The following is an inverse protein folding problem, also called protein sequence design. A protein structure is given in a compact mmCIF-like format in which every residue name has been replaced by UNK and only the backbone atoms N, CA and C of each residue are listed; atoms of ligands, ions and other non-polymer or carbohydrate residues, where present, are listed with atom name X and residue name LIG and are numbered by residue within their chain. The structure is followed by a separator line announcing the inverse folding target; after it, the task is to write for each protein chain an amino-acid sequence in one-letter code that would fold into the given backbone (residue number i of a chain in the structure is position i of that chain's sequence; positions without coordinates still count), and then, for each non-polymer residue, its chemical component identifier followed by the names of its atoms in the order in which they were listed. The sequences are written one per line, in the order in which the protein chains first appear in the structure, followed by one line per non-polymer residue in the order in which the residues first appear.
data_IF_980177141937
#
_entry.id   IF_980177141937
#
_cell.length_a   1.000
_cell.length_b   1.000
_cell.length_c   1.000
_cell.angle_alpha   90.00
_cell.angle_beta   90.00
_cell.angle_gamma   90.00
#
_symmetry.space_group_name_H-M   'P 1'
#
loop_
_entity.id
_entity.type
_entity.pdbx_description
1 polymer ?
#
# COMPACT_ATOMS: atom_id res chain seq x y z
N UNK A 1 1.55 -18.29 31.99
CA UNK A 1 1.11 -20.10 31.97
C UNK A 1 0.72 -19.50 30.16
N UNK A 2 0.74 -21.23 29.29
CA UNK A 2 -0.23 -21.29 28.40
C UNK A 2 -1.56 -20.96 28.76
N UNK A 3 -2.48 -19.82 28.05
CA UNK A 3 -3.96 -20.52 27.42
C UNK A 3 -4.25 -20.79 26.43
N UNK A 4 -5.23 -21.45 25.92
CA UNK A 4 -5.33 -22.13 24.38
C UNK A 4 -6.84 -22.41 24.54
N UNK A 5 -7.38 -21.31 24.02
CA UNK A 5 -8.89 -22.31 23.52
C UNK A 5 -9.30 -22.71 21.97
N UNK A 6 -9.83 -23.51 21.62
CA UNK A 6 -9.89 -23.94 20.24
C UNK A 6 -11.55 -24.33 20.33
N UNK A 7 -12.06 -23.63 19.60
CA UNK A 7 -13.79 -23.59 19.03
C UNK A 7 -13.95 -24.04 17.50
N UNK A 8 -14.05 -25.05 17.13
CA UNK A 8 -14.05 -25.59 15.86
C UNK A 8 -15.19 -25.27 14.93
N UNK A 9 -16.23 -24.62 15.76
CA UNK A 9 -17.57 -24.35 14.97
C UNK A 9 -17.25 -23.37 13.85
N UNK A 10 -16.54 -22.36 14.15
CA UNK A 10 -15.75 -21.15 13.64
C UNK A 10 -14.63 -20.91 13.01
N UNK A 11 -13.55 -22.07 13.53
CA UNK A 11 -12.35 -22.09 13.71
C UNK A 11 -11.46 -21.35 14.34
N UNK A 12 -11.64 -20.47 15.35
CA UNK A 12 -11.23 -19.80 16.35
C UNK A 12 -10.49 -20.80 17.19
N UNK A 13 -8.93 -20.40 17.57
CA UNK A 13 -7.61 -20.39 18.16
C UNK A 13 -7.17 -19.61 19.08
N UNK A 14 -7.50 -19.19 20.36
CA UNK A 14 -7.15 -18.26 21.22
C UNK A 14 -6.07 -18.50 21.97
N UNK A 15 -5.00 -17.95 21.89
CA UNK A 15 -3.58 -18.31 22.51
C UNK A 15 -3.30 -17.16 23.44
N UNK A 16 -3.03 -17.26 24.85
CA UNK A 16 -2.77 -15.79 25.49
C UNK A 16 -3.53 -14.77 25.50
N UNK A 17 -5.05 -14.44 24.97
CA UNK A 17 -5.86 -13.77 24.57
C UNK A 17 -6.07 -12.97 23.42
N UNK A 18 -4.90 -13.43 22.24
CA UNK A 18 -5.30 -13.56 20.90
C UNK A 18 -5.44 -14.53 20.01
N UNK A 19 -6.52 -13.86 19.58
CA UNK A 19 -6.98 -15.17 18.49
C UNK A 19 -7.21 -14.65 17.14
N UNK A 20 -7.35 -15.86 15.99
CA UNK A 20 -7.74 -15.98 14.77
C UNK A 20 -8.93 -16.95 14.32
N UNK A 21 -9.96 -16.73 13.81
CA UNK A 21 -10.88 -17.79 13.57
C UNK A 21 -10.52 -17.99 11.91
N UNK A 22 -11.37 -18.96 11.59
CA UNK A 22 -11.28 -19.85 10.06
C UNK A 22 -10.12 -20.96 10.01
N UNK A 23 -9.27 -20.75 10.63
CA UNK A 23 -8.33 -21.62 11.03
C UNK A 23 -9.06 -23.52 10.56
N UNK A 24 -8.25 -24.20 9.97
CA UNK A 24 -8.26 -25.77 9.40
C UNK A 24 -8.61 -26.60 11.03
N UNK A 25 -9.78 -27.00 11.03
CA UNK A 25 -10.14 -27.53 12.19
C UNK A 25 -10.08 -29.22 11.77
N UNK A 26 -10.29 -29.48 10.50
CA UNK A 26 -10.31 -31.03 10.17
C UNK A 26 -9.55 -32.44 10.77
N UNK A 27 -9.01 -31.90 11.81
CA UNK A 27 -8.09 -32.77 12.67
C UNK A 27 -8.80 -33.08 13.90
N UNK A 28 -9.70 -32.55 14.29
CA UNK A 28 -10.79 -32.50 15.50
C UNK A 28 -11.72 -33.86 15.02
N UNK A 29 -12.22 -34.17 15.86
CA UNK A 29 -13.45 -35.13 15.99
C UNK A 29 -14.76 -33.76 15.71
N UNK A 30 -15.82 -34.00 14.90
CA UNK A 30 -16.91 -33.26 15.23
C UNK A 30 -17.44 -33.27 16.30
N UNK A 31 -17.54 -33.63 17.01
CA UNK A 31 -18.05 -33.78 18.22
C UNK A 31 -17.55 -32.77 19.59
N UNK A 32 -16.63 -32.67 19.10
CA UNK A 32 -15.79 -31.63 19.96
C UNK A 32 -16.34 -30.34 19.59
N UNK A 33 -17.10 -29.74 21.44
CA UNK A 33 -17.58 -27.82 21.00
C UNK A 33 -16.11 -27.01 21.38
N UNK A 34 -15.45 -27.30 22.32
CA UNK A 34 -14.17 -26.94 22.92
C UNK A 34 -12.80 -27.49 23.26
N UNK A 35 -11.76 -27.25 22.99
CA UNK A 35 -10.81 -27.93 23.99
C UNK A 35 -10.11 -26.49 24.50
N UNK A 36 -9.86 -26.52 25.66
CA UNK A 36 -9.40 -25.58 26.81
C UNK A 36 -8.07 -26.10 27.15
N UNK A 37 -7.03 -25.05 27.74
CA UNK A 37 -5.81 -25.52 28.01
C UNK A 37 -5.61 -24.35 29.23
N UNK A 38 -5.12 -24.36 30.44
CA UNK A 38 -5.19 -23.55 31.42
C UNK A 38 -3.35 -23.69 31.90
N UNK A 39 -2.57 -23.97 31.42
CA UNK A 39 -1.32 -24.20 31.47
C UNK A 39 -0.37 -25.73 31.93
N UNK A 40 -0.83 -26.56 32.80
CA UNK A 40 -0.51 -27.76 32.94
C UNK A 40 -1.31 -28.80 32.65
N UNK A 41 -2.80 -28.47 32.27
CA UNK A 41 -3.48 -29.37 32.11
C UNK A 41 -5.11 -28.45 31.01
N UNK A 42 -6.10 -29.45 30.52
CA UNK A 42 -7.10 -29.13 30.08
C UNK A 42 -8.17 -30.10 29.91
N UNK A 43 -9.50 -29.70 29.31
CA UNK A 43 -10.61 -29.96 29.02
C UNK A 43 -11.04 -30.21 27.39
N UNK A 44 -12.05 -31.30 27.15
CA UNK A 44 -12.10 -31.53 25.91
C UNK A 44 -13.89 -31.09 26.10
N UNK A 45 -14.24 -30.36 25.60
CA UNK A 45 -15.86 -29.91 25.65
C UNK A 45 -16.79 -30.33 24.74
N UNK A 46 -17.64 -31.44 24.92
CA UNK A 46 -18.29 -31.93 23.85
C UNK A 46 -19.77 -31.72 23.54
N UNK A 47 -19.85 -31.22 22.06
CA UNK A 47 -21.66 -30.96 21.70
C UNK A 47 -22.73 -32.03 22.08
N UNK A 48 -23.95 -31.48 22.36
CA UNK A 48 -24.90 -32.02 22.99
C UNK A 48 -24.97 -33.27 21.50
N UNK A 49 -25.36 -34.99 22.16
CA UNK A 49 -25.68 -36.03 21.75
C UNK A 49 -26.98 -36.07 21.19
N UNK A 50 -27.05 -36.86 20.38
CA UNK A 50 -28.67 -36.94 19.08
C UNK A 50 -29.79 -37.20 20.23
N UNK A 51 -29.22 -37.39 21.49
CA UNK A 51 -30.34 -37.49 22.64
C UNK A 51 -30.53 -36.36 23.64
N UNK A 52 -30.29 -35.25 23.47
CA UNK A 52 -30.61 -33.71 23.84
C UNK A 52 -29.62 -34.37 25.21
N UNK A 53 -28.34 -35.13 25.13
CA UNK A 53 -27.38 -34.94 26.71
C UNK A 53 -26.29 -34.74 26.12
N UNK A 54 -25.97 -33.41 26.90
CA UNK A 54 -24.33 -33.20 27.18
C UNK A 54 -23.34 -33.91 27.97
N UNK A 55 -22.23 -34.44 27.35
CA UNK A 55 -21.28 -35.96 27.68
C UNK A 55 -20.56 -35.02 28.66
N UNK A 56 -19.74 -35.17 29.60
CA UNK A 56 -19.26 -34.98 30.86
C UNK A 56 -17.77 -34.26 30.10
N UNK A 57 -17.32 -33.47 30.38
CA UNK A 57 -15.70 -32.84 29.84
C UNK A 57 -14.50 -34.14 30.09
N UNK A 58 -14.23 -34.17 28.94
CA UNK A 58 -12.71 -35.06 29.63
C UNK A 58 -11.47 -33.76 29.88
N UNK A 59 -10.79 -34.28 30.76
CA UNK A 59 -9.62 -34.12 31.42
C UNK A 59 -8.51 -34.32 30.47
N UNK A 60 -7.75 -33.83 30.07
CA UNK A 60 -6.03 -34.15 29.26
C UNK A 60 -4.90 -33.33 30.08
N UNK A 61 -3.80 -33.41 29.48
CA UNK A 61 -2.35 -33.54 30.21
C UNK A 61 -1.25 -32.81 29.25
N UNK A 62 -1.50 -33.05 27.98
CA UNK A 62 -0.92 -33.16 26.71
C UNK A 62 -1.03 -31.90 25.60
N UNK A 63 -0.69 -31.03 25.27
CA UNK A 63 -1.13 -30.37 24.00
C UNK A 63 -0.49 -31.16 22.58
N UNK A 64 -0.07 -32.44 22.38
CA UNK A 64 0.82 -33.18 21.32
C UNK A 64 -0.51 -32.98 20.68
N UNK A 65 -2.19 -33.84 20.83
CA UNK A 65 -2.94 -33.83 19.78
C UNK A 65 -3.24 -32.98 19.33
N UNK A 66 -3.20 -31.45 19.68
CA UNK A 66 -3.12 -30.44 19.03
C UNK A 66 -2.35 -29.34 18.30
N UNK A 67 -1.41 -30.33 18.15
CA UNK A 67 0.05 -29.11 17.61
C UNK A 67 0.24 -29.11 16.64
N UNK A 68 -0.79 -29.43 15.33
CA UNK A 68 -1.09 -28.90 14.33
C UNK A 68 -1.86 -27.49 14.41
N UNK A 69 -2.72 -27.48 15.53
CA UNK A 69 -3.71 -26.38 15.16
C UNK A 69 -2.89 -25.30 15.62
N UNK A 70 -2.12 -25.50 16.84
CA UNK A 70 -1.50 -24.56 17.70
C UNK A 70 -0.57 -24.05 16.19
N UNK A 71 0.06 -25.19 15.42
CA UNK A 71 0.85 -24.33 14.28
C UNK A 71 0.25 -23.45 12.65
N UNK A 72 -0.78 -23.76 13.52
CA UNK A 72 -1.78 -22.96 12.17
C UNK A 72 -2.34 -21.45 13.00
N UNK A 73 -2.16 -21.55 14.40
CA UNK A 73 -2.54 -20.11 14.90
C UNK A 73 -1.52 -19.47 14.69
N UNK A 74 0.05 -20.26 15.14
CA UNK A 74 1.68 -19.79 14.76
C UNK A 74 1.41 -19.29 13.48
N UNK A 75 1.22 -19.75 13.16
CA UNK A 75 1.55 -19.28 11.14
C UNK A 75 0.60 -17.92 10.91
N UNK A 76 -0.59 -17.71 11.27
CA UNK A 76 -1.12 -16.67 11.11
C UNK A 76 -0.37 -15.90 11.87
N UNK A 77 -0.23 -15.55 13.12
CA UNK A 77 0.56 -15.10 14.32
C UNK A 77 1.50 -14.12 13.30
N UNK A 78 2.35 -15.01 12.86
CA UNK A 78 3.62 -14.87 12.24
C UNK A 78 3.17 -13.99 11.02
N UNK A 79 1.87 -14.21 10.10
CA UNK A 79 1.18 -13.22 8.57
C UNK A 79 1.32 -12.25 9.55
N UNK A 80 0.23 -12.20 10.31
CA UNK A 80 0.09 -10.52 11.16
C UNK A 80 0.46 -9.69 11.24
N UNK A 81 2.22 -10.34 12.16
CA UNK A 81 3.11 -9.90 12.89
C UNK A 81 4.14 -8.95 11.83
N UNK A 82 4.41 -9.89 10.82
CA UNK A 82 4.96 -10.07 9.90
C UNK A 82 4.22 -10.00 8.17
N UNK A 83 3.48 -8.71 8.04
CA UNK A 83 2.79 -9.24 6.57
C UNK A 83 3.65 -9.38 5.75
N UNK A 84 3.35 -10.04 4.20
CA UNK A 84 4.40 -9.82 3.65
C UNK A 84 5.02 -8.30 2.84
N UNK A 85 5.42 -7.98 2.40
CA UNK A 85 6.39 -7.01 1.86
C UNK A 85 5.13 -6.59 0.94
N UNK A 86 5.02 -5.22 0.62
CA UNK A 86 3.90 -4.97 -0.80
C UNK A 86 4.68 -5.26 -1.74
N UNK A 87 3.90 -5.56 -2.46
CA UNK A 87 4.44 -6.01 -4.05
C UNK A 87 5.29 -4.59 -4.48
N UNK A 88 6.03 -4.95 -4.74
CA UNK A 88 7.07 -3.42 -5.77
C UNK A 88 5.79 -2.86 -6.89
N UNK A 89 5.81 -1.43 -6.65
CA UNK A 89 5.22 -0.61 -7.78
C UNK A 89 5.24 -1.23 -9.43
N UNK A 90 4.60 -1.12 -10.18
CA UNK A 90 4.33 -1.98 -11.40
C UNK A 90 4.70 -0.08 -12.78
N UNK A 91 5.68 -0.70 -13.37
CA UNK A 91 5.84 0.69 -14.36
C UNK A 91 4.90 1.42 -14.57
N UNK A 92 3.97 1.70 -14.80
CA UNK A 92 2.63 2.20 -14.66
C UNK A 92 2.81 3.08 -13.52
N UNK A 93 2.75 2.61 -12.61
CA UNK A 93 2.32 2.64 -11.25
C UNK A 93 3.75 4.10 -11.13
N UNK A 94 4.45 3.65 -11.18
CA UNK A 94 5.98 4.30 -10.92
C UNK A 94 5.92 5.63 -12.22
N UNK A 95 5.44 5.42 -13.64
CA UNK A 95 5.08 6.31 -14.01
C UNK A 95 4.14 7.57 -14.07
N UNK A 96 3.30 7.14 -13.37
CA UNK A 96 2.00 8.24 -13.12
C UNK A 96 2.57 9.02 -11.55
N UNK A 97 3.08 7.98 -10.81
CA UNK A 97 4.31 8.71 -9.23
C UNK A 97 4.93 10.14 -10.14
N UNK A 98 5.75 9.73 -11.03
CA UNK A 98 6.32 10.79 -11.84
C UNK A 98 5.95 11.85 -12.79
N UNK A 99 4.90 11.57 -13.14
CA UNK A 99 4.17 12.40 -14.08
C UNK A 99 3.27 13.73 -13.14
N UNK A 100 2.83 12.84 -12.24
CA UNK A 100 1.69 13.87 -11.03
C UNK A 100 3.24 14.86 -10.10
N UNK A 101 3.82 14.09 -9.69
CA UNK A 101 4.73 14.81 -9.46
C UNK A 101 6.08 16.41 -10.28
N UNK A 102 5.61 15.85 -11.20
CA UNK A 102 6.65 16.32 -12.60
C UNK A 102 5.29 18.06 -12.31
N UNK A 103 4.51 17.41 -13.00
CA UNK A 103 3.33 18.30 -12.84
C UNK A 103 3.15 19.13 -12.07
N UNK A 104 3.02 18.85 -10.64
CA UNK A 104 2.93 19.63 -9.74
C UNK A 104 4.13 20.45 -9.37
N UNK A 105 5.24 19.91 -9.91
CA UNK A 105 6.72 20.81 -9.77
C UNK A 105 6.36 21.92 -10.67
N UNK A 106 6.15 21.72 -11.80
CA UNK A 106 5.49 22.84 -13.00
C UNK A 106 5.07 23.84 -12.41
N UNK A 107 3.72 23.40 -11.94
CA UNK A 107 2.92 24.56 -11.71
C UNK A 107 3.38 25.42 -10.54
N UNK A 108 4.33 24.65 -9.27
CA UNK A 108 5.06 25.72 -8.48
C UNK A 108 6.03 26.36 -9.29
N UNK A 109 6.83 26.30 -10.27
CA UNK A 109 7.99 27.25 -10.74
C UNK A 109 6.78 28.19 -11.39
N UNK A 110 5.61 28.01 -11.70
CA UNK A 110 4.97 29.35 -12.56
C UNK A 110 4.06 29.99 -11.05
N UNK A 111 3.55 29.92 -9.78
CA UNK A 111 3.16 29.70 -9.21
C UNK A 111 3.45 31.70 -8.36
N UNK A 112 4.68 31.94 -8.52
CA UNK A 112 5.29 33.25 -8.21
C UNK A 112 6.11 33.43 -9.39
N UNK A 113 6.01 35.11 -9.83
CA UNK A 113 6.82 35.88 -10.20
C UNK A 113 8.20 36.08 -9.66
N UNK A 114 9.47 36.25 -10.59
CA UNK A 114 10.42 36.47 -9.68
C UNK A 114 10.64 38.06 -9.59
N UNK A 115 9.89 38.83 -9.20
CA UNK A 115 9.55 39.76 -8.35
C UNK A 115 8.86 39.99 -6.98
N UNK A 116 8.35 38.39 -6.66
CA UNK A 116 7.70 37.63 -5.47
C UNK A 116 6.17 38.10 -5.71
N UNK A 117 5.72 38.18 -6.77
CA UNK A 117 3.88 38.39 -7.02
C UNK A 117 3.66 37.13 -7.66
N UNK A 118 2.25 37.24 -7.11
CA UNK A 118 1.61 35.51 -7.28
C UNK A 118 1.74 35.74 -8.98
N UNK A 119 1.93 34.47 -9.10
CA UNK A 119 2.14 34.05 -10.77
C UNK A 119 0.10 33.53 -11.13
N UNK A 120 0.79 32.30 -12.29
CA UNK A 120 -0.45 31.48 -12.27
C UNK A 120 -0.52 30.41 -11.51
N UNK A 121 -1.89 29.62 -10.95
CA UNK A 121 -1.82 28.67 -10.59
C UNK A 121 -1.84 27.36 -10.94
N UNK A 122 -2.03 27.39 -12.47
CA UNK A 122 -1.79 26.21 -13.42
C UNK A 122 -1.58 26.38 -15.03
N UNK A 123 -0.63 25.77 -15.42
CA UNK A 123 -0.11 25.43 -17.35
C UNK A 123 -2.13 25.91 -17.54
N UNK A 124 -2.92 25.71 -17.31
CA UNK A 124 -4.17 25.85 -17.83
C UNK A 124 -4.42 27.09 -17.18
N UNK A 125 -4.60 27.73 -16.55
CA UNK A 125 -4.63 29.01 -15.81
C UNK A 125 -4.02 30.22 -17.32
N UNK A 126 -3.01 29.60 -16.81
CA UNK A 126 -1.56 30.31 -17.75
C UNK A 126 -2.37 30.58 -19.54
N UNK A 127 -2.56 29.40 -19.88
CA UNK A 127 -2.68 29.59 -21.55
C UNK A 127 -4.43 30.03 -21.65
N UNK A 128 -5.55 30.11 -20.66
CA UNK A 128 -6.75 30.77 -20.91
C UNK A 128 -6.35 32.42 -21.39
N UNK A 129 -4.87 32.78 -20.96
CA UNK A 129 -4.70 34.34 -21.39
C UNK A 129 -4.31 34.37 -23.14
N UNK A 130 -3.76 33.37 -23.57
CA UNK A 130 -3.40 33.51 -24.54
C UNK A 130 -4.23 33.74 -25.62
N UNK A 131 -3.76 35.26 -25.97
CA UNK A 131 -5.01 35.48 -27.43
C UNK A 131 -6.25 36.00 -26.82
N UNK A 132 -6.29 36.38 -25.69
CA UNK A 132 -7.69 36.18 -25.14
C UNK A 132 -7.48 37.26 -23.64
N UNK A 133 -6.86 38.16 -23.88
CA UNK A 133 -6.80 38.81 -23.08
C UNK A 133 -6.38 40.54 -23.15
N UNK A 134 -6.68 41.70 -22.65
CA UNK A 134 -6.23 43.04 -22.95
C UNK A 134 -5.20 43.60 -22.10
N UNK A 135 -4.32 42.68 -21.55
CA UNK A 135 -2.77 42.71 -21.49
C UNK A 135 -2.05 41.79 -21.90
N UNK A 136 -1.08 42.24 -23.20
CA UNK A 136 -0.24 41.48 -23.49
C UNK A 136 1.26 40.84 -22.83
N UNK A 137 1.22 41.25 -21.65
CA UNK A 137 2.02 39.93 -20.93
C UNK A 137 1.68 39.27 -20.43
N UNK A 138 0.01 39.22 -20.05
CA UNK A 138 -0.39 37.70 -19.43
C UNK A 138 -0.46 36.89 -21.27
N UNK A 139 -0.40 37.12 -22.05
CA UNK A 139 -0.62 36.40 -23.30
C UNK A 139 0.77 35.81 -23.20
N UNK A 140 1.73 36.87 -23.41
CA UNK A 140 2.98 36.28 -23.74
C UNK A 140 3.62 35.09 -22.27
N UNK A 141 3.20 35.92 -21.29
CA UNK A 141 3.36 34.59 -20.10
C UNK A 141 3.28 33.15 -20.39
N UNK A 142 1.72 33.34 -20.94
CA UNK A 142 0.72 31.95 -20.95
C UNK A 142 1.30 31.37 -21.94
N UNK A 143 2.16 31.73 -23.52
CA UNK A 143 2.68 31.13 -24.54
C UNK A 143 4.04 30.53 -23.76
N UNK A 144 5.14 31.54 -23.07
CA UNK A 144 6.37 30.51 -22.65
C UNK A 144 6.00 30.08 -21.77
N UNK A 145 5.31 29.79 -20.85
CA UNK A 145 4.82 28.83 -20.00
C UNK A 145 4.35 27.27 -21.15
N UNK A 146 3.22 27.43 -21.77
CA UNK A 146 3.15 26.56 -22.26
C UNK A 146 3.86 25.78 -23.23
N UNK A 147 4.71 26.53 -23.74
CA UNK A 147 6.54 26.12 -24.71
C UNK A 147 7.00 25.66 -23.82
N UNK A 148 7.40 26.16 -22.28
CA UNK A 148 8.48 25.40 -21.32
C UNK A 148 7.71 24.13 -20.94
N UNK A 149 6.20 24.30 -20.28
CA UNK A 149 5.83 22.44 -20.06
C UNK A 149 6.02 21.67 -21.19
N UNK A 150 5.56 21.96 -22.43
CA UNK A 150 5.89 20.91 -23.53
C UNK A 150 7.27 20.25 -23.94
N UNK A 151 8.19 21.80 -23.29
CA UNK A 151 9.97 21.24 -23.34
C UNK A 151 10.05 20.09 -21.92
N UNK A 152 9.58 20.65 -20.72
CA UNK A 152 10.07 19.47 -19.25
C UNK A 152 8.82 17.81 -19.63
N UNK A 153 7.80 18.06 -20.60
CA UNK A 153 7.15 16.69 -21.21
C UNK A 153 7.98 16.13 -21.90
N UNK A 154 8.63 16.78 -22.96
CA UNK A 154 9.27 15.93 -23.74
C UNK A 154 10.67 15.50 -23.58
N UNK A 155 11.49 16.12 -22.10
CA UNK A 155 12.36 16.01 -21.34
C UNK A 155 12.15 14.71 -20.65
N UNK A 156 11.38 14.53 -19.89
CA UNK A 156 10.47 13.58 -19.01
C UNK A 156 10.60 12.52 -19.93
N UNK A 157 9.63 12.15 -21.07
CA UNK A 157 9.58 11.17 -21.62
C UNK A 157 10.75 11.01 -22.40
N UNK A 158 11.55 11.58 -22.71
CA UNK A 158 13.12 11.14 -22.95
C UNK A 158 13.85 10.31 -22.00
N UNK A 159 13.99 10.78 -21.01
CA UNK A 159 14.32 9.87 -19.62
C UNK A 159 13.53 8.56 -19.50
N UNK A 160 12.51 7.99 -18.98
CA UNK A 160 11.89 7.57 -19.41
C UNK A 160 12.16 6.11 -20.13
N UNK A 161 11.98 6.94 -21.34
CA UNK A 161 12.63 6.14 -22.73
C UNK A 161 13.74 5.61 -22.34
N UNK A 162 15.09 6.04 -21.78
CA UNK A 162 16.15 5.93 -21.59
C UNK A 162 16.16 4.48 -20.63
N UNK A 163 15.29 4.65 -19.33
CA UNK A 163 15.39 4.31 -18.35
C UNK A 163 14.31 3.10 -18.20
N UNK A 164 13.54 2.83 -18.86
CA UNK A 164 12.29 1.70 -18.82
C UNK A 164 13.32 0.50 -19.43
N UNK A 165 13.85 0.28 -20.40
CA UNK A 165 14.57 -0.70 -20.73
C UNK A 165 15.18 -1.22 -19.87
N UNK A 166 15.88 -0.33 -19.10
CA UNK A 166 16.96 -0.86 -18.24
C UNK A 166 16.52 -1.42 -16.94
N UNK A 167 15.51 -0.81 -16.36
CA UNK A 167 14.24 -1.63 -15.46
C UNK A 167 14.11 -2.84 -15.74
N UNK A 168 13.48 -2.92 -16.91
CA UNK A 168 13.06 -4.50 -17.06
C UNK A 168 14.13 -5.43 -17.58
N UNK A 169 15.52 -5.72 -17.73
CA UNK A 169 16.90 -6.27 -17.40
C UNK A 169 17.66 -6.23 -16.05
N UNK A 170 16.54 -5.29 -15.15
CA UNK A 170 17.18 -5.60 -13.80
C UNK A 170 18.67 -4.58 -13.56
N UNK A 171 18.81 -3.68 -14.80
CA UNK A 171 20.35 -3.04 -15.13
C UNK A 171 20.03 -1.78 -14.02
N UNK A 172 19.03 -1.04 -14.08
CA UNK A 172 18.92 0.05 -13.01
C UNK A 172 17.40 0.10 -12.31
N UNK A 173 17.20 0.57 -10.91
CA UNK A 173 16.31 1.18 -10.32
C UNK A 173 15.34 2.33 -11.21
N UNK A 174 14.17 2.40 -10.54
CA UNK A 174 13.51 3.40 -10.85
C UNK A 174 14.23 4.80 -10.96
N UNK A 175 14.17 6.00 -11.71
CA UNK A 175 14.51 6.92 -11.43
C UNK A 175 13.33 7.86 -9.84
N UNK A 176 14.34 8.71 -9.41
CA UNK A 176 13.38 9.34 -8.52
C UNK A 176 12.76 10.67 -9.07
N UNK A 177 12.07 10.94 -8.38
CA UNK A 177 11.70 12.45 -8.64
C UNK A 177 12.38 13.43 -9.06
N UNK A 178 13.41 13.57 -7.99
CA UNK A 178 14.42 14.97 -8.28
C UNK A 178 15.47 14.62 -9.12
N UNK A 179 15.72 13.48 -9.23
CA UNK A 179 16.51 13.29 -10.10
C UNK A 179 15.87 13.59 -11.76
N UNK A 180 14.37 13.48 -11.97
CA UNK A 180 13.55 13.71 -13.54
C UNK A 180 13.50 14.79 -13.26
N UNK A 181 13.44 16.18 -11.84
CA UNK A 181 13.44 17.34 -11.94
C UNK A 181 14.64 17.77 -12.33
N UNK A 182 15.93 17.21 -11.66
CA UNK A 182 17.30 17.94 -12.23
C UNK A 182 17.57 18.38 -13.73
N UNK A 183 16.97 17.19 -14.36
CA UNK A 183 17.11 17.12 -16.09
C UNK A 183 16.25 17.87 -16.51
N UNK A 184 15.47 18.55 -16.21
CA UNK A 184 14.50 19.46 -16.75
C UNK A 184 14.93 20.99 -17.23
N UNK A 185 14.36 21.31 -18.17
CA UNK A 185 14.81 22.85 -18.47
C UNK A 185 14.43 23.89 -17.63
N UNK A 186 15.41 24.88 -16.99
CA UNK A 186 15.50 26.15 -15.92
C UNK A 186 13.68 26.99 -16.80
N UNK A 187 12.82 27.16 -16.37
CA UNK A 187 11.85 28.31 -16.51
C UNK A 187 12.27 29.72 -16.42
N UNK A 188 12.01 30.33 -17.43
CA UNK A 188 12.57 32.27 -17.58
C UNK A 188 11.53 32.25 -17.77
N UNK A 189 10.71 33.25 -16.99
CA UNK A 189 10.12 34.71 -17.07
C UNK A 189 10.02 35.15 -18.39
N UNK A 190 9.16 35.86 -18.93
CA UNK A 190 9.38 36.36 -20.50
C UNK A 190 9.60 38.02 -19.93
N UNK A 191 10.42 38.50 -20.80
CA UNK A 191 11.10 39.90 -20.57
C UNK A 191 10.04 41.07 -20.93
N UNK A 192 9.18 41.40 -19.91
CA UNK A 192 8.14 42.49 -20.58
C UNK A 192 8.63 44.09 -20.24
#
# INVERSE_FOLDING_TARGET
MKQITIVPENGLVMIDGRGFEGLDMTSLASNIHAVQWYGNSGEIEYKINAQGVKPANTSFYSLDAYARIIALWEAEKDAADNPPPAPPPTIEEIQALLDAGLSTWIHRQIATRPDGTPGYASVTSAGNYIGNTVNPKWSLEGEKIRDWNAQCWAKALELLNTVLPQMIVGNREAPSLEEVIAEMPPFEWPVT
#
